data_IF_492420149571
#
_entry.id   IF_492420149571
#
_cell.length_a   1.000
_cell.length_b   1.000
_cell.length_c   1.000
_cell.angle_alpha   90.00
_cell.angle_beta   90.00
_cell.angle_gamma   90.00
#
_symmetry.space_group_name_H-M   'P 1'
#
loop_
_entity.id
_entity.type
_entity.pdbx_description
1 polymer ?
#
# COMPACT_ATOMS: atom_id res chain seq x y z
N UNK A 1 29.42 21.77 -18.31
CA UNK A 1 28.18 20.82 -18.13
C UNK A 1 27.64 19.93 -16.68
N UNK A 2 28.81 19.24 -16.39
CA UNK A 2 28.44 18.02 -15.03
C UNK A 2 28.12 18.75 -13.93
N UNK A 3 27.88 20.05 -13.70
CA UNK A 3 27.54 20.63 -12.62
C UNK A 3 25.81 20.77 -12.50
N UNK A 4 25.23 21.23 -13.32
CA UNK A 4 23.66 21.56 -13.79
C UNK A 4 23.07 20.40 -13.28
N UNK A 5 23.54 19.12 -14.09
CA UNK A 5 23.01 17.87 -13.80
C UNK A 5 23.11 17.23 -12.59
N UNK A 6 24.40 17.55 -11.68
CA UNK A 6 24.06 16.71 -10.19
C UNK A 6 23.05 17.72 -9.62
N UNK A 7 23.27 18.90 -9.51
CA UNK A 7 21.94 19.69 -8.78
C UNK A 7 20.61 19.32 -8.79
N UNK A 8 20.66 18.90 -10.51
CA UNK A 8 19.12 18.45 -11.31
C UNK A 8 18.72 17.06 -9.84
N UNK A 9 20.08 16.31 -10.41
CA UNK A 9 19.51 15.07 -9.62
C UNK A 9 19.54 15.37 -8.17
N UNK A 10 20.42 16.15 -7.46
CA UNK A 10 20.26 15.79 -5.99
C UNK A 10 18.65 16.84 -5.65
N UNK A 11 18.23 17.73 -6.25
CA UNK A 11 16.88 18.30 -6.20
C UNK A 11 15.64 17.72 -6.77
N UNK A 12 15.67 16.33 -7.63
CA UNK A 12 14.77 15.64 -7.99
C UNK A 12 14.73 14.17 -7.13
N UNK A 13 16.35 14.21 -6.09
CA UNK A 13 16.23 13.25 -5.37
C UNK A 13 15.42 13.45 -3.59
N UNK A 14 15.44 14.89 -3.53
CA UNK A 14 14.88 15.69 -2.38
C UNK A 14 13.25 15.67 -2.58
N UNK A 15 13.10 16.00 -3.99
CA UNK A 15 11.66 16.10 -4.38
C UNK A 15 10.77 14.85 -4.12
N UNK A 16 11.96 13.59 -4.76
CA UNK A 16 11.18 12.14 -4.37
C UNK A 16 11.15 11.66 -3.64
N UNK A 17 11.75 12.00 -1.98
CA UNK A 17 12.02 11.58 -0.48
C UNK A 17 10.82 12.89 -0.07
N UNK A 18 10.39 13.66 -0.13
CA UNK A 18 9.59 14.75 -0.06
C UNK A 18 8.17 14.38 -0.20
N UNK A 19 8.06 13.48 -1.59
CA UNK A 19 6.60 13.17 -2.05
C UNK A 19 5.84 12.29 -1.46
N UNK A 20 7.28 10.82 -0.75
CA UNK A 20 6.84 9.91 -0.19
C UNK A 20 6.65 10.32 1.41
N UNK A 21 7.16 11.14 2.12
CA UNK A 21 7.19 11.56 3.14
C UNK A 21 5.87 11.92 3.34
N UNK A 22 4.55 11.23 3.42
CA UNK A 22 3.67 11.74 3.65
C UNK A 22 2.47 11.09 4.64
N UNK A 23 3.15 10.04 5.96
CA UNK A 23 2.59 9.66 6.82
C UNK A 23 1.78 10.94 7.69
N UNK A 24 2.52 12.20 7.22
CA UNK A 24 2.52 12.90 8.93
C UNK A 24 0.74 13.49 8.89
N UNK A 25 0.23 12.74 9.14
CA UNK A 25 -1.11 13.25 9.64
C UNK A 25 -2.04 12.50 10.99
N UNK A 26 -1.15 11.59 11.96
CA UNK A 26 -1.91 11.16 13.02
C UNK A 26 -1.82 12.02 14.45
N UNK A 27 -1.18 12.85 14.38
CA UNK A 27 -0.49 13.90 15.63
C UNK A 27 -1.58 14.96 15.90
N UNK A 28 -3.37 14.77 15.90
CA UNK A 28 -3.99 15.61 16.12
C UNK A 28 -5.36 14.32 16.69
N UNK A 29 -5.42 13.53 17.37
CA UNK A 29 -6.78 12.97 18.63
C UNK A 29 -6.05 13.76 19.67
N UNK A 30 -6.55 14.35 20.30
CA UNK A 30 -7.13 14.78 21.43
C UNK A 30 -8.52 14.93 21.60
N UNK A 31 -8.77 13.54 22.87
CA UNK A 31 -10.16 13.69 23.11
C UNK A 31 -11.31 14.32 22.86
N UNK A 32 -11.95 13.82 22.40
CA UNK A 32 -13.88 14.06 22.22
C UNK A 32 -14.50 12.59 22.30
N UNK A 33 -15.37 12.16 23.42
CA UNK A 33 -16.22 11.25 23.60
C UNK A 33 -17.83 12.11 23.04
N UNK A 34 -18.09 11.40 22.15
CA UNK A 34 -19.52 11.53 22.39
C UNK A 34 -20.19 10.36 23.35
N UNK A 35 -20.65 10.23 24.23
CA UNK A 35 -22.02 9.17 24.58
C UNK A 35 -22.99 8.72 24.19
N UNK A 36 -23.00 8.06 23.49
CA UNK A 36 -24.13 7.34 22.76
C UNK A 36 -24.79 6.49 23.16
N UNK A 37 -26.43 6.76 23.66
CA UNK A 37 -26.90 5.49 24.19
C UNK A 37 -27.55 4.05 23.04
N UNK A 38 -26.87 3.12 23.89
CA UNK A 38 -27.26 1.45 23.25
C UNK A 38 -28.91 1.08 23.46
N UNK A 39 -29.46 1.27 22.14
CA UNK A 39 -30.49 0.69 21.68
C UNK A 39 -30.32 -0.80 21.71
N UNK A 40 -30.75 -1.66 22.52
CA UNK A 40 -31.36 -2.99 22.55
C UNK A 40 -32.38 -3.67 21.32
N UNK A 41 -31.60 -4.43 20.35
CA UNK A 41 -32.59 -5.12 19.55
C UNK A 41 -32.66 -6.42 19.55
N UNK A 42 -34.34 -7.03 19.28
CA UNK A 42 -35.08 -8.03 19.60
C UNK A 42 -33.94 -9.42 18.97
N UNK A 43 -34.33 -10.68 20.23
CA UNK A 43 -34.06 -11.78 19.54
C UNK A 43 -34.74 -12.41 18.71
N UNK A 44 -34.00 -13.45 17.07
CA UNK A 44 -35.25 -13.75 16.41
C UNK A 44 -35.70 -15.10 16.92
N UNK A 45 -36.88 -15.34 16.31
CA UNK A 45 -37.71 -16.55 16.28
C UNK A 45 -37.18 -17.49 15.14
N UNK A 46 -37.07 -18.92 15.77
CA UNK A 46 -37.28 -20.21 14.73
C UNK A 46 -37.58 -20.39 13.45
N UNK A 47 -37.07 -20.45 12.30
CA UNK A 47 -37.40 -20.99 11.00
C UNK A 47 -37.23 -22.09 10.66
N UNK A 48 -38.16 -22.58 9.79
CA UNK A 48 -37.76 -23.82 9.64
C UNK A 48 -37.09 -24.69 8.56
N UNK A 49 -36.19 -26.21 8.83
CA UNK A 49 -35.75 -26.96 8.78
C UNK A 49 -35.40 -26.99 6.92
N UNK A 50 -34.46 -26.74 6.22
CA UNK A 50 -33.95 -26.45 4.63
C UNK A 50 -33.40 -27.80 4.74
N UNK A 51 -33.29 -28.43 3.36
CA UNK A 51 -32.39 -29.43 2.81
C UNK A 51 -30.81 -28.92 2.50
N UNK A 52 -30.06 -30.15 3.05
CA UNK A 52 -28.27 -30.01 3.00
C UNK A 52 -28.27 -29.73 2.26
N UNK A 53 -27.55 -28.76 2.26
CA UNK A 53 -26.57 -27.59 0.99
C UNK A 53 -25.28 -28.86 0.41
N UNK A 54 -25.67 -28.98 -0.69
CA UNK A 54 -24.52 -29.77 -1.39
C UNK A 54 -22.94 -28.50 -1.54
N UNK A 55 -22.12 -29.06 -0.65
CA UNK A 55 -20.98 -28.12 -0.50
C UNK A 55 -20.13 -28.34 -1.87
N UNK A 56 -20.36 -26.55 -1.97
CA UNK A 56 -19.45 -26.29 -3.08
C UNK A 56 -18.01 -26.86 -3.33
N UNK A 57 -17.53 -27.42 -4.33
CA UNK A 57 -16.28 -27.30 -4.20
C UNK A 57 -14.79 -26.15 -4.27
N UNK A 58 -14.27 -25.96 -3.27
CA UNK A 58 -13.70 -24.92 -2.80
C UNK A 58 -12.62 -24.30 -4.08
N UNK A 59 -13.20 -22.69 -4.44
CA UNK A 59 -12.55 -22.09 -5.48
C UNK A 59 -10.96 -22.82 -5.78
N UNK A 60 -10.19 -22.61 -6.78
CA UNK A 60 -9.42 -22.88 -6.93
C UNK A 60 -8.62 -21.86 -6.32
N UNK A 61 -7.78 -22.38 -5.39
CA UNK A 61 -6.73 -21.06 -4.42
C UNK A 61 -6.14 -19.75 -5.92
N UNK A 62 -6.22 -18.43 -5.50
CA UNK A 62 -6.00 -17.74 -6.42
C UNK A 62 -4.39 -18.18 -6.47
N UNK A 63 -3.41 -17.37 -7.38
CA UNK A 63 -2.10 -17.48 -6.50
C UNK A 63 -1.54 -16.62 -5.90
N UNK A 64 -0.99 -17.00 -4.96
CA UNK A 64 -0.81 -15.44 -4.15
C UNK A 64 0.73 -14.91 -4.63
N UNK A 65 1.19 -14.06 -4.84
CA UNK A 65 1.99 -13.26 -5.45
C UNK A 65 2.97 -12.88 -4.53
N UNK A 66 4.29 -12.42 -3.63
CA UNK A 66 5.01 -12.01 -2.93
C UNK A 66 5.87 -10.86 -3.24
N UNK A 67 5.78 -10.16 -2.74
CA UNK A 67 6.60 -8.90 -3.20
C UNK A 67 7.20 -7.73 -2.22
N UNK A 68 7.87 -6.63 -2.62
CA UNK A 68 8.58 -5.79 -2.07
C UNK A 68 8.48 -4.33 -2.46
N UNK A 69 8.10 -3.25 -2.34
CA UNK A 69 8.44 -2.18 -2.15
C UNK A 69 9.76 -1.21 -2.57
N UNK A 70 9.92 -0.77 -3.33
CA UNK A 70 11.24 -0.04 -3.47
C UNK A 70 11.61 1.61 -3.94
N UNK A 71 12.62 1.97 -3.63
CA UNK A 71 12.85 3.18 -3.80
C UNK A 71 13.95 3.17 -5.08
N UNK A 72 13.39 2.51 -6.24
CA UNK A 72 14.20 2.55 -7.32
C UNK A 72 14.75 3.62 -8.01
N UNK A 73 14.22 5.02 -7.67
CA UNK A 73 14.02 6.25 -8.62
C UNK A 73 16.08 7.01 -7.89
N UNK A 74 15.64 6.40 -6.38
CA UNK A 74 17.30 6.89 -5.86
C UNK A 74 18.18 6.25 -5.85
N UNK A 75 19.02 6.62 -6.41
CA UNK A 75 20.78 5.69 -6.62
C UNK A 75 20.53 5.51 -7.77
N UNK A 76 21.63 3.95 -7.69
CA UNK A 76 21.40 2.93 -9.07
C UNK A 76 20.41 1.93 -9.20
N UNK A 77 19.42 1.59 -10.00
CA UNK A 77 19.01 0.73 -9.57
C UNK A 77 19.02 -0.60 -9.71
N UNK A 78 20.39 -0.87 -10.21
CA UNK A 78 20.88 -2.15 -10.33
C UNK A 78 21.40 -2.60 -8.83
N UNK A 79 21.89 -1.78 -7.99
CA UNK A 79 22.05 -1.76 -6.14
C UNK A 79 21.08 -2.18 -5.72
N UNK A 80 19.62 -1.56 -5.99
CA UNK A 80 18.33 -1.89 -5.33
C UNK A 80 17.41 -3.50 -5.67
N UNK A 81 17.84 -3.91 -6.89
CA UNK A 81 17.55 -4.84 -7.34
C UNK A 81 18.16 -5.94 -7.28
N UNK A 82 19.68 -5.98 -7.11
CA UNK A 82 21.06 -6.82 -6.54
C UNK A 82 20.12 -7.29 -4.59
N UNK A 83 19.46 -6.56 -4.20
CA UNK A 83 19.12 -6.86 -2.61
C UNK A 83 17.58 -7.47 -2.72
N UNK A 84 16.84 -6.99 -3.99
CA UNK A 84 15.45 -7.71 -3.98
C UNK A 84 15.93 -9.00 -4.21
N UNK A 85 17.08 -9.26 -5.17
CA UNK A 85 17.36 -10.49 -5.58
C UNK A 85 17.61 -11.38 -4.29
N UNK A 86 18.60 -10.92 -3.66
CA UNK A 86 19.59 -11.38 -2.40
C UNK A 86 18.53 -12.04 -1.80
N UNK A 87 17.32 -10.74 -1.21
CA UNK A 87 16.47 -11.81 -0.21
C UNK A 87 15.55 -12.78 -1.40
N UNK A 88 14.54 -12.50 -2.58
CA UNK A 88 14.52 -13.68 -3.00
C UNK A 88 13.27 -13.34 -3.50
N UNK A 89 12.84 -12.06 -3.25
CA UNK A 89 11.63 -11.40 -4.11
C UNK A 89 11.27 -11.40 -5.18
N UNK A 90 10.35 -12.46 -6.01
CA UNK A 90 9.86 -12.59 -7.40
C UNK A 90 9.48 -11.29 -8.14
N UNK A 91 8.36 -10.40 -7.04
CA UNK A 91 7.87 -9.09 -7.58
C UNK A 91 8.71 -7.59 -6.82
N UNK A 92 8.42 -6.70 -7.45
CA UNK A 92 8.79 -5.48 -6.90
C UNK A 92 7.62 -4.52 -7.33
N UNK A 93 7.77 -3.11 -6.34
CA UNK A 93 6.55 -2.52 -6.33
C UNK A 93 7.44 -1.56 -6.97
N UNK A 94 7.12 -0.32 -7.41
CA UNK A 94 7.82 1.43 -7.88
C UNK A 94 6.67 1.90 -7.92
N UNK A 95 6.52 3.07 -7.24
CA UNK A 95 5.79 4.35 -7.26
C UNK A 95 6.06 5.23 -8.47
N UNK A 96 5.07 5.46 -9.15
CA UNK A 96 5.46 6.32 -10.79
C UNK A 96 4.76 7.69 -10.60
N UNK A 97 5.27 8.49 -10.58
CA UNK A 97 4.84 9.67 -10.45
C UNK A 97 4.84 10.53 -11.58
N UNK A 98 3.47 10.16 -11.90
CA UNK A 98 2.88 10.66 -13.43
C UNK A 98 3.07 12.16 -13.90
N UNK A 99 3.10 13.32 -12.79
CA UNK A 99 3.43 14.44 -12.75
C UNK A 99 5.20 14.70 -13.37
N UNK A 100 6.03 13.56 -12.69
CA UNK A 100 7.86 13.57 -13.12
C UNK A 100 7.77 12.92 -14.69
N UNK A 101 6.82 12.26 -15.07
CA UNK A 101 7.07 11.22 -16.25
C UNK A 101 6.62 11.82 -17.26
N UNK A 102 5.74 12.93 -17.10
CA UNK A 102 5.08 14.09 -18.32
C UNK A 102 4.79 15.60 -17.89
N UNK A 103 5.78 16.41 -17.63
CA UNK A 103 6.07 17.28 -16.90
C UNK A 103 5.17 18.45 -17.95
N UNK A 104 4.30 18.32 -19.36
CA UNK A 104 3.85 18.83 -20.09
C UNK A 104 3.48 18.36 -20.74
N UNK A 105 2.01 18.19 -21.50
CA UNK A 105 1.08 17.06 -22.53
C UNK A 105 1.96 16.55 -23.29
N UNK A 106 2.17 15.25 -23.53
CA UNK A 106 2.78 14.50 -24.65
C UNK A 106 4.10 14.26 -24.52
N UNK A 107 4.78 15.55 -23.35
CA UNK A 107 6.11 15.46 -23.75
C UNK A 107 6.88 14.16 -22.48
N UNK A 108 7.34 13.28 -22.73
CA UNK A 108 7.54 12.08 -21.56
C UNK A 108 9.16 12.15 -21.48
N UNK A 109 9.81 12.26 -20.26
CA UNK A 109 10.91 11.81 -19.65
C UNK A 109 10.60 10.75 -18.75
N UNK A 110 10.86 9.04 -19.58
CA UNK A 110 11.01 7.31 -18.95
C UNK A 110 12.43 7.63 -18.99
N UNK A 111 13.76 8.33 -18.69
CA UNK A 111 14.70 7.72 -18.52
C UNK A 111 14.97 6.95 -17.41
N UNK A 112 14.38 7.19 -16.17
CA UNK A 112 14.55 6.85 -14.98
C UNK A 112 13.75 5.79 -14.68
N UNK A 113 12.77 5.35 -15.15
CA UNK A 113 11.64 4.11 -15.16
C UNK A 113 12.46 3.35 -16.24
N UNK A 114 12.93 3.70 -17.45
CA UNK A 114 13.47 2.71 -18.08
C UNK A 114 14.81 1.60 -18.01
N UNK A 115 14.99 2.68 -17.19
CA UNK A 115 16.57 2.43 -16.21
C UNK A 115 16.16 1.21 -15.47
N UNK A 116 14.98 1.47 -14.82
CA UNK A 116 14.62 0.86 -13.63
C UNK A 116 13.98 -0.96 -14.17
N UNK A 117 12.94 -0.11 -15.26
CA UNK A 117 12.29 -1.64 -16.07
C UNK A 117 13.44 -2.56 -16.62
N UNK A 118 14.48 -1.76 -16.99
CA UNK A 118 15.57 -3.06 -17.87
C UNK A 118 16.07 -4.29 -16.90
N UNK A 119 16.78 -3.22 -15.83
CA UNK A 119 17.26 -3.74 -14.90
C UNK A 119 16.61 -5.12 -14.22
N UNK A 120 14.55 -4.76 -13.94
CA UNK A 120 13.72 -5.84 -13.39
C UNK A 120 13.75 -7.14 -14.40
N UNK A 121 13.90 -6.25 -15.89
CA UNK A 121 13.61 -7.25 -16.94
C UNK A 121 14.91 -8.76 -16.78
N UNK A 122 15.76 -7.70 -16.81
CA UNK A 122 17.26 -8.83 -16.43
C UNK A 122 17.42 -9.75 -15.43
N UNK A 123 16.90 -8.61 -14.56
CA UNK A 123 16.92 -10.39 -13.45
C UNK A 123 15.63 -10.80 -13.31
N UNK A 124 15.08 -11.45 -14.20
CA UNK A 124 13.79 -12.29 -14.08
C UNK A 124 12.16 -11.61 -12.74
N UNK A 125 12.49 -10.57 -12.74
CA UNK A 125 11.59 -9.83 -11.55
C UNK A 125 10.36 -9.25 -12.59
N UNK A 126 9.25 -9.99 -11.76
CA UNK A 126 7.78 -9.10 -12.07
C UNK A 126 7.01 -7.86 -11.55
N UNK A 127 7.03 -6.65 -12.22
CA UNK A 127 6.85 -5.32 -12.18
C UNK A 127 5.34 -4.93 -11.40
N UNK A 128 5.15 -4.42 -10.66
CA UNK A 128 4.01 -3.70 -10.15
C UNK A 128 4.33 -2.11 -10.07
N UNK A 129 3.77 -0.92 -10.87
CA UNK A 129 3.94 0.39 -11.01
C UNK A 129 2.58 0.90 -10.33
N UNK A 130 2.67 1.73 -9.18
CA UNK A 130 1.60 2.67 -8.74
C UNK A 130 1.61 3.71 -9.13
N UNK A 131 1.18 4.42 -9.85
CA UNK A 131 0.86 5.04 -11.24
C UNK A 131 -0.07 6.51 -9.98
N UNK A 132 0.71 7.64 -9.55
CA UNK A 132 0.23 8.66 -8.75
C UNK A 132 0.39 9.98 -9.34
N UNK A 133 0.10 10.73 -8.51
CA UNK A 133 0.35 12.38 -8.81
C UNK A 133 -0.23 12.96 -10.12
N UNK A 134 -1.43 13.70 -10.26
CA UNK A 134 -1.16 14.39 -11.53
C UNK A 134 -0.52 15.29 -11.76
N UNK A 135 -0.24 15.86 -13.35
CA UNK A 135 0.94 16.89 -13.58
C UNK A 135 -0.06 18.15 -13.35
N UNK A 136 0.16 19.32 -13.06
CA UNK A 136 -0.23 20.73 -12.92
C UNK A 136 -0.81 21.12 -13.90
N UNK A 137 -0.55 21.01 -15.22
CA UNK A 137 -1.03 21.14 -16.22
C UNK A 137 -2.34 20.14 -16.63
N UNK A 138 -3.00 18.95 -16.04
CA UNK A 138 -4.09 18.48 -16.31
C UNK A 138 -5.18 18.98 -15.22
N UNK A 139 -4.70 19.71 -14.21
CA UNK A 139 -5.28 20.25 -12.72
C UNK A 139 -5.71 21.65 -13.09
N UNK A 140 -6.90 21.84 -13.12
CA UNK A 140 -7.46 23.60 -12.83
C UNK A 140 -7.04 24.08 -11.43
N UNK A 141 -7.42 23.15 -10.60
CA UNK A 141 -6.43 23.62 -9.27
C UNK A 141 -5.63 23.77 -8.68
N UNK A 142 -4.88 23.43 -9.80
CA UNK A 142 -2.81 23.15 -9.34
C UNK A 142 -2.62 22.21 -9.00
N UNK A 143 -1.30 21.96 -8.82
CA UNK A 143 -0.54 21.03 -7.56
C UNK A 143 -0.55 19.91 -8.07
N UNK A 144 0.12 18.56 -7.78
CA UNK A 144 0.29 16.87 -7.78
C UNK A 144 -0.39 16.27 -6.88
N UNK A 145 -1.25 16.92 -6.18
CA UNK A 145 -1.93 15.78 -4.93
C UNK A 145 -3.03 15.70 -5.06
N UNK A 146 -3.09 15.00 -6.21
CA UNK A 146 -5.10 15.25 -6.89
C UNK A 146 -4.84 14.54 -7.54
N UNK A 147 -6.37 13.97 -8.59
CA UNK A 147 -6.44 13.31 -9.45
C UNK A 147 -6.58 14.65 -10.59
N UNK A 148 -6.68 14.04 -12.16
CA UNK A 148 -6.85 15.06 -13.30
C UNK A 148 -7.94 14.94 -13.26
N UNK A 149 -8.46 16.46 -13.93
CA UNK A 149 -9.92 16.92 -13.90
C UNK A 149 -10.12 16.32 -15.20
N UNK A 150 -9.69 15.64 -16.14
CA UNK A 150 -9.80 14.59 -16.95
C UNK A 150 -9.33 13.38 -16.66
N UNK A 151 -10.37 12.50 -16.04
CA UNK A 151 -9.60 10.70 -16.12
C UNK A 151 -8.68 10.38 -17.46
N UNK A 152 -9.31 10.83 -18.73
CA UNK A 152 -8.75 10.21 -20.50
C UNK A 152 -7.51 11.02 -20.18
N UNK A 153 -6.75 11.98 -19.71
CA UNK A 153 -5.07 11.95 -19.94
C UNK A 153 -4.60 11.32 -18.77
N UNK A 154 -4.93 10.40 -17.91
CA UNK A 154 -4.65 9.26 -17.32
C UNK A 154 -4.46 8.39 -17.95
N UNK A 155 -5.53 8.03 -18.75
CA UNK A 155 -5.54 7.19 -19.88
C UNK A 155 -4.71 7.13 -20.78
N UNK A 156 -4.73 8.16 -21.30
CA UNK A 156 -3.48 8.28 -22.42
C UNK A 156 -2.40 8.50 -21.56
N UNK A 157 -1.51 8.55 -20.85
CA UNK A 157 -0.62 8.35 -20.07
C UNK A 157 -0.11 6.75 -20.26
N UNK A 158 -0.82 6.39 -19.44
CA UNK A 158 -1.28 4.69 -18.86
C UNK A 158 -1.30 3.54 -20.38
N UNK A 159 -2.00 4.49 -20.92
CA UNK A 159 -1.56 3.74 -22.79
C UNK A 159 0.14 4.02 -23.61
N UNK A 160 0.08 5.45 -23.48
CA UNK A 160 1.84 5.21 -23.49
C UNK A 160 2.81 4.63 -22.69
N UNK A 161 2.89 4.44 -21.24
CA UNK A 161 3.53 3.79 -21.10
C UNK A 161 3.75 2.02 -21.03
N UNK A 162 2.45 2.10 -20.95
CA UNK A 162 2.31 0.04 -21.26
C UNK A 162 2.79 0.31 -22.76
N UNK A 163 2.51 0.79 -24.26
CA UNK A 163 3.33 0.77 -25.58
C UNK A 163 4.87 1.27 -25.18
N UNK A 164 5.18 1.81 -24.38
CA UNK A 164 6.84 1.89 -24.43
C UNK A 164 7.31 1.29 -23.43
N UNK A 165 6.88 0.29 -22.57
CA UNK A 165 7.86 -0.71 -22.10
C UNK A 165 6.86 -1.60 -22.18
N UNK A 166 6.40 -2.08 -23.05
CA UNK A 166 5.73 -3.62 -23.62
C UNK A 166 6.46 -4.82 -23.02
N UNK A 167 5.77 -5.93 -22.39
CA UNK A 167 5.90 -7.11 -21.62
C UNK A 167 6.69 -7.06 -20.30
N UNK A 168 6.80 -5.79 -19.98
CA UNK A 168 8.15 -5.22 -18.81
C UNK A 168 7.03 -4.76 -17.67
N UNK A 169 5.67 -4.78 -17.78
CA UNK A 169 4.64 -3.93 -16.74
C UNK A 169 3.89 -5.45 -16.34
N UNK A 170 3.52 -5.71 -15.21
CA UNK A 170 3.26 -7.20 -14.95
C UNK A 170 1.27 -6.67 -13.94
N UNK A 171 2.00 -5.42 -13.56
CA UNK A 171 0.45 -5.01 -12.61
C UNK A 171 0.21 -3.67 -12.35
N UNK A 172 -0.57 -2.75 -12.60
CA UNK A 172 -0.90 -1.06 -12.37
C UNK A 172 -1.60 -0.75 -10.98
N UNK A 173 -1.25 -0.49 -10.10
CA UNK A 173 -1.91 0.57 -9.26
C UNK A 173 -2.71 1.52 -9.47
N UNK A 174 -4.09 1.66 -9.85
CA UNK A 174 -4.23 3.07 -10.26
C UNK A 174 -4.71 4.09 -8.72
N UNK A 175 -3.62 4.81 -8.84
CA UNK A 175 -3.43 5.92 -7.73
C UNK A 175 -3.24 5.09 -6.16
N UNK A 176 -3.06 5.71 -5.22
CA UNK A 176 -2.97 5.80 -3.98
C UNK A 176 -3.42 6.62 -2.83
N UNK A 177 -4.47 5.62 -2.08
CA UNK A 177 -4.83 6.28 -0.65
C UNK A 177 -5.79 7.23 -0.69
N UNK A 178 -6.32 7.28 -2.30
CA UNK A 178 -7.32 8.35 -2.53
C UNK A 178 -8.24 8.58 -1.57
N UNK A 179 -8.46 7.61 -0.07
CA UNK A 179 -9.67 8.38 1.14
C UNK A 179 -8.85 9.26 1.80
N UNK A 180 -7.57 9.70 1.55
CA UNK A 180 -6.76 10.79 2.44
C UNK A 180 -7.21 12.27 1.61
N UNK A 181 -6.88 13.26 2.12
CA UNK A 181 -6.84 14.55 1.17
C UNK A 181 -5.36 14.93 0.72
N UNK A 182 -4.08 13.93 1.49
CA UNK A 182 -3.10 14.54 0.89
C UNK A 182 -2.67 13.78 -0.37
N UNK A 183 -4.11 13.16 -0.46
CA UNK A 183 -3.37 12.11 -1.93
C UNK A 183 -4.63 12.56 -2.88
N UNK A 184 -5.45 12.97 -2.67
CA UNK A 184 -7.24 13.01 -3.07
C UNK A 184 -7.27 14.73 -2.92
N UNK A 185 -6.32 15.46 -3.35
CA UNK A 185 -6.82 16.86 -3.38
C UNK A 185 -7.80 17.40 -4.60
N UNK A 186 -8.94 17.69 -4.24
CA UNK A 186 -9.75 18.45 -5.33
C UNK A 186 -11.03 19.20 -4.05
N UNK A 187 -11.57 20.27 -4.69
CA UNK A 187 -12.64 21.07 -4.13
C UNK A 187 -13.71 19.91 -4.03
N UNK A 188 -14.23 19.11 -4.80
CA UNK A 188 -15.00 18.07 -4.77
C UNK A 188 -15.58 17.30 -3.21
N UNK A 189 -13.88 17.00 -2.36
CA UNK A 189 -13.96 16.93 -1.45
C UNK A 189 -13.50 15.05 -2.14
N UNK A 190 -13.33 14.19 -0.80
CA UNK A 190 -12.87 12.65 -0.85
C UNK A 190 -14.32 11.88 -1.39
N UNK A 191 -14.60 11.67 -2.50
CA UNK A 191 -15.50 11.34 -2.96
C UNK A 191 -15.20 9.85 -3.61
N UNK A 192 -15.78 8.53 -3.23
CA UNK A 192 -15.75 7.63 -3.82
C UNK A 192 -15.90 7.54 -5.38
N UNK A 193 -17.18 7.91 -5.41
CA UNK A 193 -17.69 7.89 -7.12
C UNK A 193 -16.42 8.45 -7.91
N UNK A 194 -15.89 9.48 -7.80
CA UNK A 194 -15.06 10.63 -8.45
C UNK A 194 -14.03 9.54 -8.79
N UNK A 195 -13.05 9.06 -8.30
CA UNK A 195 -12.10 7.40 -8.10
C UNK A 195 -12.72 6.82 -8.58
N UNK A 196 -14.02 6.00 -8.93
CA UNK A 196 -14.11 5.06 -9.30
C UNK A 196 -14.51 4.92 -10.53
N UNK A 197 -14.94 6.53 -11.02
CA UNK A 197 -14.76 7.04 -12.58
C UNK A 197 -12.96 6.95 -13.13
N UNK A 198 -12.25 7.31 -12.29
CA UNK A 198 -11.10 7.55 -12.76
C UNK A 198 -10.42 6.04 -12.69
N UNK A 199 -10.80 5.27 -12.09
CA UNK A 199 -10.45 3.55 -12.13
C UNK A 199 -11.27 2.82 -13.06
N UNK A 200 -12.62 3.25 -13.75
CA UNK A 200 -12.98 2.25 -14.74
C UNK A 200 -12.38 3.27 -16.45
N UNK A 201 -12.25 4.01 -16.46
CA UNK A 201 -11.27 4.72 -17.37
C UNK A 201 -9.93 4.02 -17.34
N UNK A 202 -9.21 4.05 -16.42
CA UNK A 202 -8.07 3.42 -16.57
C UNK A 202 -7.94 2.08 -16.76
N UNK A 203 -8.72 1.56 -15.94
CA UNK A 203 -8.95 -0.20 -16.25
C UNK A 203 -9.03 -0.23 -18.05
N UNK A 204 -9.99 0.26 -18.64
CA UNK A 204 -10.21 0.42 -19.95
C UNK A 204 -9.44 0.39 -20.55
N UNK A 205 -8.06 1.57 -20.33
CA UNK A 205 -7.07 2.00 -21.03
C UNK A 205 -6.01 0.55 -20.90
N UNK A 206 -5.66 0.41 -19.81
CA UNK A 206 -4.81 -0.68 -19.41
C UNK A 206 -4.90 -2.01 -20.41
N UNK A 207 -6.30 -2.56 -20.22
CA UNK A 207 -6.86 -3.66 -20.92
C UNK A 207 -7.04 -3.97 -22.65
N UNK A 208 -7.17 -2.88 -23.20
CA UNK A 208 -7.02 -2.24 -24.32
C UNK A 208 -5.39 -2.23 -25.46
N UNK A 209 -4.73 -2.01 -24.03
CA UNK A 209 -3.11 -2.28 -24.67
C UNK A 209 -2.88 -3.39 -24.36
N UNK A 210 -2.43 -4.15 -22.89
CA UNK A 210 -2.56 -5.49 -23.06
C UNK A 210 -3.40 -6.06 -21.61
N UNK A 211 -4.22 -7.26 -22.36
CA UNK A 211 -5.29 -7.38 -21.38
C UNK A 211 -4.64 -8.64 -19.72
N UNK A 212 -3.29 -8.87 -20.00
CA UNK A 212 -2.58 -9.80 -18.90
C UNK A 212 -2.34 -8.74 -17.85
N UNK A 213 -1.93 -7.41 -17.98
CA UNK A 213 -1.32 -6.87 -16.85
C UNK A 213 -2.80 -6.81 -15.98
N UNK A 214 -2.22 -7.50 -14.72
CA UNK A 214 -3.20 -7.15 -13.05
C UNK A 214 -3.52 -5.41 -13.23
N UNK A 215 -4.85 -5.03 -12.95
CA UNK A 215 -4.92 -3.40 -12.57
C UNK A 215 -5.42 -3.71 -11.15
N UNK A 216 -5.00 -3.27 -10.52
CA UNK A 216 -5.29 -3.26 -8.94
C UNK A 216 -6.09 -2.02 -8.65
N UNK A 217 -7.01 -1.63 -8.20
CA UNK A 217 -7.72 -0.31 -7.34
C UNK A 217 -6.66 0.32 -6.29
N UNK A 218 -6.47 1.42 -6.75
CA UNK A 218 -5.95 2.04 -5.60
C UNK A 218 -6.23 1.67 -4.19
N UNK A 219 -5.11 1.54 -3.31
CA UNK A 219 -4.80 0.94 -2.03
C UNK A 219 -5.86 2.32 -1.28
N UNK A 220 -6.54 2.03 -0.53
CA UNK A 220 -7.18 2.98 0.93
C UNK A 220 -6.10 2.72 1.94
N UNK A 221 -5.65 3.63 2.78
CA UNK A 221 -5.10 4.03 4.11
C UNK A 221 -6.17 3.39 4.86
N UNK A 222 -6.00 2.51 5.85
CA UNK A 222 -6.19 2.32 7.25
C UNK A 222 -6.46 3.64 8.02
N UNK A 223 -7.74 4.01 8.34
CA UNK A 223 -7.94 5.27 9.52
C UNK A 223 -8.71 5.25 10.71
N UNK A 224 -8.41 5.64 11.88
CA UNK A 224 -9.85 6.16 12.58
C UNK A 224 -9.97 7.52 12.00
N UNK A 225 -9.59 8.42 11.25
CA UNK A 225 -9.71 9.53 10.93
C UNK A 225 -11.25 9.66 9.91
N UNK A 226 -12.69 10.08 10.00
CA UNK A 226 -13.53 9.98 9.45
C UNK A 226 -14.37 11.54 9.37
N UNK A 227 -13.71 12.37 9.11
CA UNK A 227 -14.08 13.74 8.88
C UNK A 227 -14.73 14.41 8.09
N UNK A 228 -14.41 13.71 6.96
CA UNK A 228 -14.66 13.63 5.37
C UNK A 228 -13.88 15.35 4.64
N UNK A 229 -13.14 15.69 5.58
CA UNK A 229 -12.40 16.92 5.08
C UNK A 229 -10.52 16.10 4.83
N UNK A 230 -10.09 15.56 6.01
CA UNK A 230 -8.80 15.32 5.81
C UNK A 230 -8.99 13.43 5.63
N UNK A 231 -10.04 13.04 5.51
CA UNK A 231 -9.38 11.88 6.04
C UNK A 231 -11.54 11.11 5.88
N UNK A 232 -11.92 9.69 5.02
CA UNK A 232 -12.85 9.18 4.91
C UNK A 232 -12.04 8.14 5.51
N UNK A 233 -13.12 7.42 6.29
CA UNK A 233 -12.87 5.27 6.91
C UNK A 233 -12.11 5.38 5.92
N UNK A 234 -11.89 4.14 5.46
CA UNK A 234 -11.45 3.29 5.13
C UNK A 234 -12.57 1.79 4.53
N UNK A 235 -12.82 1.53 5.55
CA UNK A 235 -14.61 0.90 5.34
C UNK A 235 -15.57 1.57 4.61
N UNK A 236 -15.94 2.62 5.11
CA UNK A 236 -16.96 4.05 4.35
C UNK A 236 -16.72 3.86 3.30
N UNK A 237 -15.25 4.29 2.87
CA UNK A 237 -15.01 4.81 1.37
C UNK A 237 -14.54 3.56 0.71
N UNK A 238 -14.23 2.51 0.76
CA UNK A 238 -14.64 1.27 -0.17
C UNK A 238 -16.22 0.42 -0.21
N UNK A 239 -16.91 0.61 1.26
CA UNK A 239 -18.21 0.76 0.84
C UNK A 239 -19.08 1.06 -0.52
N UNK A 240 -18.49 3.22 -0.15
CA UNK A 240 -18.78 3.89 -1.29
C UNK A 240 -18.39 3.65 -2.46
N UNK A 241 -17.26 3.35 -3.02
CA UNK A 241 -16.60 2.81 -4.01
C UNK A 241 -17.74 1.48 -4.60
N UNK A 242 -18.27 0.05 -3.64
CA UNK A 242 -18.77 -0.56 -3.92
C UNK A 242 -20.34 -0.30 -4.42
N UNK A 243 -20.66 0.89 -3.69
CA UNK A 243 -21.89 1.23 -4.36
C UNK A 243 -21.67 2.04 -5.59
N UNK A 244 -20.80 2.70 -5.85
CA UNK A 244 -20.26 3.35 -7.23
C UNK A 244 -19.56 2.44 -8.49
N UNK A 245 -20.32 0.95 -8.38
CA UNK A 245 -19.77 -0.20 -9.04
C UNK A 245 -18.50 -0.45 -9.47
N UNK A 246 -17.62 -0.32 -8.94
CA UNK A 246 -15.70 -0.37 -9.07
C UNK A 246 -15.44 -2.24 -9.06
N UNK A 247 -16.12 -2.78 -8.76
CA UNK A 247 -15.75 -4.01 -8.97
C UNK A 247 -15.38 -4.62 -10.25
N UNK A 248 -16.35 -4.33 -11.53
CA UNK A 248 -15.92 -4.46 -12.70
C UNK A 248 -14.59 -4.52 -12.99
N UNK A 249 -14.18 -2.96 -12.91
CA UNK A 249 -12.57 -1.99 -12.88
C UNK A 249 -11.70 -2.62 -12.33
N UNK A 250 -11.62 -3.36 -11.73
CA UNK A 250 -10.41 -3.88 -10.77
C UNK A 250 -10.05 -5.72 -11.52
N UNK A 251 -9.17 -6.15 -11.21
CA UNK A 251 -8.70 -7.59 -11.08
C UNK A 251 -8.76 -7.80 -9.62
N UNK A 252 -8.35 -6.79 -8.85
CA UNK A 252 -7.97 -7.16 -7.45
C UNK A 252 -8.02 -5.92 -7.03
N UNK A 253 -8.85 -5.76 -5.63
CA UNK A 253 -9.14 -4.99 -4.95
C UNK A 253 -7.65 -4.64 -4.24
N UNK A 254 -7.17 -3.18 -4.29
CA UNK A 254 -6.31 -2.83 -2.95
C UNK A 254 -6.54 -2.60 -2.13
N UNK A 255 -5.43 -2.78 -0.60
CA UNK A 255 -5.48 -2.65 0.89
C UNK A 255 -3.90 -2.32 1.24
N UNK A 256 -3.73 -1.11 2.16
CA UNK A 256 -2.63 -1.15 2.60
C UNK A 256 -2.96 -1.36 4.14
N UNK A 257 -2.11 -1.89 4.82
CA UNK A 257 -1.44 -1.78 6.37
C UNK A 257 -0.53 -1.76 6.72
N UNK A 258 0.13 -0.66 7.11
CA UNK A 258 1.00 -0.43 8.07
C UNK A 258 0.74 -0.38 9.64
N UNK A 259 1.48 -1.67 9.82
CA UNK A 259 1.10 -2.00 11.09
C UNK A 259 1.57 -1.96 12.23
N UNK A 260 1.28 -1.45 13.13
CA UNK A 260 1.49 -0.59 14.86
C UNK A 260 2.05 -1.38 15.99
N UNK A 261 1.97 -1.53 17.22
CA UNK A 261 1.97 -2.45 18.13
C UNK A 261 1.44 -3.57 18.35
N UNK A 262 1.03 -4.52 17.75
CA UNK A 262 0.49 -5.76 17.79
C UNK A 262 0.72 -6.33 16.42
N UNK A 263 0.78 -7.87 17.03
CA UNK A 263 0.89 -8.46 15.70
C UNK A 263 -0.01 -8.97 14.34
N UNK A 264 0.19 -9.74 13.37
CA UNK A 264 -0.59 -9.80 12.55
C UNK A 264 -2.07 -10.33 12.69
N UNK A 265 -1.88 -11.19 13.73
CA UNK A 265 -3.68 -12.15 13.80
C UNK A 265 -4.08 -11.71 15.06
N UNK A 266 -3.98 -10.58 15.43
CA UNK A 266 -4.53 -9.86 16.36
C UNK A 266 -5.72 -9.37 16.08
N UNK A 267 -6.92 -9.80 16.57
CA UNK A 267 -8.13 -8.51 16.23
C UNK A 267 -8.19 -7.26 16.99
N UNK A 268 -8.41 -6.48 16.65
CA UNK A 268 -9.09 -5.29 17.12
C UNK A 268 -9.29 -5.22 18.80
N UNK A 269 -10.55 -6.31 18.85
CA UNK A 269 -11.38 -6.32 19.66
C UNK A 269 -10.57 -7.01 21.00
N UNK A 270 -9.56 -7.76 20.75
CA UNK A 270 -8.57 -8.43 21.50
C UNK A 270 -7.32 -8.26 21.67
N UNK A 271 -7.00 -6.88 20.94
CA UNK A 271 -5.60 -5.70 21.91
C UNK A 271 -5.44 -5.63 23.16
N UNK A 272 -6.62 -4.76 23.76
CA UNK A 272 -6.79 -4.56 25.09
C UNK A 272 -6.65 -5.96 26.00
N UNK A 273 -6.46 -6.93 25.76
CA UNK A 273 -6.66 -8.23 26.35
C UNK A 273 -5.18 -8.74 26.11
N UNK A 274 -4.32 -8.52 25.43
CA UNK A 274 -2.76 -8.41 25.58
C UNK A 274 -1.85 -8.15 26.43
N UNK A 275 -0.77 -8.81 26.89
CA UNK A 275 -0.13 -8.68 28.08
C UNK A 275 0.75 -7.25 27.81
N UNK A 276 0.83 -6.57 26.69
CA UNK A 276 1.74 -5.42 25.80
C UNK A 276 0.69 -4.44 26.73
N UNK A 277 -0.49 -4.39 26.71
CA UNK A 277 -1.64 -3.54 26.92
C UNK A 277 -1.07 -2.90 28.06
N UNK A 278 -0.17 -3.37 28.68
CA UNK A 278 0.26 -3.17 30.43
C UNK A 278 1.28 -2.01 30.44
N UNK A 279 2.02 -2.19 28.79
CA UNK A 279 3.24 -1.60 29.25
C UNK A 279 3.67 -0.54 28.13
N UNK A 280 3.13 -0.92 27.18
CA UNK A 280 3.02 -0.67 25.54
C UNK A 280 2.87 1.15 26.05
N UNK A 281 3.83 2.26 25.25
CA UNK A 281 3.72 3.65 25.38
C UNK A 281 2.81 3.96 24.29
N UNK A 282 2.73 3.10 23.01
CA UNK A 282 1.65 3.73 22.55
C UNK A 282 0.28 2.89 22.99
N UNK A 283 -0.94 4.22 23.35
CA UNK A 283 -2.00 3.19 23.93
C UNK A 283 -2.89 3.14 22.68
N UNK A 284 -2.97 3.30 21.21
CA UNK A 284 -4.15 3.87 20.40
C UNK A 284 -4.94 2.11 20.27
N UNK A 285 -4.18 0.99 20.01
CA UNK A 285 -5.17 -0.47 19.65
C UNK A 285 -5.50 -0.70 21.19
N UNK A 286 -5.16 -0.36 22.65
CA UNK A 286 -5.37 -1.17 23.63
C UNK A 286 -6.36 -0.16 24.24
N UNK A 287 -6.52 1.07 24.00
CA UNK A 287 -7.39 1.93 24.59
C UNK A 287 -8.59 2.79 23.83
N UNK A 288 -8.46 2.50 22.59
CA UNK A 288 -9.34 2.53 21.31
C UNK A 288 -9.42 1.73 20.09
N UNK A 289 -9.93 0.38 21.08
CA UNK A 289 -9.75 -0.47 19.69
C UNK A 289 -10.53 0.06 18.07
N UNK A 290 -10.01 -0.11 17.13
CA UNK A 290 -10.01 0.44 16.05
C UNK A 290 -9.62 -0.92 15.11
N UNK A 291 -10.78 -0.94 13.85
CA UNK A 291 -9.64 -1.92 12.79
C UNK A 291 -8.35 -1.49 11.95
N UNK A 292 -8.25 0.18 12.08
CA UNK A 292 -7.23 0.58 11.59
C UNK A 292 -5.77 -0.01 12.35
N UNK A 293 -5.87 -0.36 13.68
CA UNK A 293 -4.92 -0.56 14.05
C UNK A 293 -4.47 -2.18 14.29
N UNK A 294 -5.33 -3.04 13.60
CA UNK A 294 -5.08 -4.43 13.29
C UNK A 294 -4.91 -4.94 12.09
N UNK A 295 -3.71 -5.40 11.15
CA UNK A 295 -3.38 -6.39 9.97
C UNK A 295 -5.15 -7.17 10.02
N UNK A 296 -5.44 -7.86 10.82
CA UNK A 296 -6.45 -8.88 10.28
C UNK A 296 -7.60 -8.64 10.59
N UNK A 297 -8.23 -7.38 11.21
CA UNK A 297 -9.37 -6.80 11.01
C UNK A 297 -9.53 -5.99 10.22
N UNK A 298 -8.32 -5.25 9.60
CA UNK A 298 -8.60 -4.42 8.37
C UNK A 298 -8.87 -5.50 7.05
N UNK A 299 -8.07 -6.54 6.97
CA UNK A 299 -8.24 -7.71 5.69
C UNK A 299 -9.55 -8.55 5.75
N UNK A 300 -9.63 -8.70 7.13
CA UNK A 300 -11.06 -9.23 7.08
C UNK A 300 -12.49 -8.62 6.84
N UNK A 301 -12.58 -7.22 7.24
CA UNK A 301 -13.12 -6.25 6.73
C UNK A 301 -13.53 -6.21 5.21
N UNK A 302 -12.55 -5.88 4.55
CA UNK A 302 -12.45 -5.64 3.43
C UNK A 302 -13.03 -6.93 2.57
N UNK A 303 -12.68 -7.74 3.09
CA UNK A 303 -13.84 -9.25 2.51
C UNK A 303 -14.82 -9.53 2.62
N UNK A 304 -15.23 -9.09 3.61
CA UNK A 304 -16.56 -8.71 4.45
C UNK A 304 -17.44 -7.64 3.13
N UNK A 305 -16.88 -6.44 3.31
CA UNK A 305 -17.30 -5.75 2.55
C UNK A 305 -17.84 -5.44 0.55
N UNK A 306 -16.55 -6.51 0.27
CA UNK A 306 -16.35 -6.68 -1.19
C UNK A 306 -16.81 -7.95 -1.41
N UNK A 307 -17.21 -9.15 -0.25
CA UNK A 307 -17.63 -10.19 -0.48
C UNK A 307 -16.84 -11.41 -1.39
N UNK A 308 -17.02 -12.47 -2.07
CA UNK A 308 -15.82 -13.25 -2.71
C UNK A 308 -15.70 -12.87 -4.10
N UNK A 309 -16.06 -11.88 -4.69
CA UNK A 309 -15.78 -11.17 -5.99
C UNK A 309 -14.91 -11.08 -6.60
N UNK A 310 -13.81 -10.40 -6.02
CA UNK A 310 -12.80 -10.22 -6.12
C UNK A 310 -11.75 -10.50 -4.90
N UNK A 311 -10.43 -10.63 -5.05
CA UNK A 311 -8.90 -11.13 -4.54
C UNK A 311 -8.74 -9.77 -3.71
N UNK A 312 -8.01 -9.74 -2.39
CA UNK A 312 -7.10 -8.41 -2.26
C UNK A 312 -5.68 -8.68 -3.24
N UNK A 313 -5.47 -7.41 -2.75
CA UNK A 313 -4.07 -7.19 -3.04
C UNK A 313 -3.94 -6.50 -1.83
N UNK A 314 -2.66 -6.74 -1.13
CA UNK A 314 -2.27 -6.08 0.25
C UNK A 314 -1.00 -5.32 -0.68
N UNK A 315 -0.89 -4.14 -1.33
CA UNK A 315 -0.14 -3.44 -1.77
C UNK A 315 1.23 -2.69 -1.08
N UNK A 316 0.77 -2.57 0.08
CA UNK A 316 1.65 -2.02 0.98
C UNK A 316 1.28 -3.13 2.47
N UNK A 317 2.30 -3.32 3.21
CA UNK A 317 2.14 -3.80 4.95
C UNK A 317 3.58 -3.98 5.04
N UNK A 318 3.51 -3.53 6.73
CA UNK A 318 4.94 -4.08 7.36
C UNK A 318 4.58 -3.35 8.15
N UNK A 319 5.71 -3.57 9.43
CA UNK A 319 5.80 -3.01 11.06
C UNK A 319 6.95 -1.92 11.07
N UNK A 320 6.76 -0.60 11.73
CA UNK A 320 7.90 -0.05 11.88
C UNK A 320 8.60 -0.74 13.50
N UNK A 321 10.26 -0.51 13.70
CA UNK A 321 11.05 -0.53 14.38
C UNK A 321 11.53 0.18 14.32
N UNK A 322 11.82 1.18 15.52
CA UNK A 322 12.55 2.26 16.17
C UNK A 322 13.74 1.55 17.24
N UNK A 323 14.38 0.71 17.34
CA UNK A 323 14.90 -0.11 18.84
C UNK A 323 16.37 0.50 18.37
N UNK A 324 16.90 0.34 17.30
CA UNK A 324 18.19 0.87 16.73
C UNK A 324 18.62 2.59 17.09
N UNK A 325 17.55 3.11 16.45
CA UNK A 325 17.33 4.27 16.68
C UNK A 325 16.62 5.15 17.68
N UNK A 326 16.63 4.60 18.88
CA UNK A 326 15.32 5.18 20.55
C UNK A 326 14.85 6.85 19.77
N UNK A 327 14.76 7.07 18.38
CA UNK A 327 13.96 8.14 17.72
C UNK A 327 12.79 8.00 17.03
N UNK A 328 11.98 8.58 16.75
CA UNK A 328 10.87 8.79 15.79
C UNK A 328 10.12 10.02 15.49
N UNK A 329 9.31 9.84 14.10
CA UNK A 329 8.91 11.26 14.01
C UNK A 329 7.40 11.06 14.69
N UNK A 330 7.23 12.32 15.00
CA UNK A 330 5.87 12.79 16.04
C UNK A 330 4.68 11.75 15.00
N UNK A 331 3.87 11.00 16.01
CA UNK A 331 2.86 9.92 15.57
C UNK A 331 3.37 8.63 15.60
N UNK A 332 4.90 8.15 15.21
CA UNK A 332 5.21 7.24 15.27
C UNK A 332 5.37 6.47 16.09
N UNK A 333 4.98 7.20 17.53
CA UNK A 333 5.55 6.28 18.73
C UNK A 333 5.86 4.74 19.01
N UNK A 334 4.72 4.13 18.24
CA UNK A 334 4.40 2.71 18.31
C UNK A 334 5.54 2.07 17.89
N UNK A 335 6.44 2.54 17.29
CA UNK A 335 7.93 2.10 16.59
C UNK A 335 8.54 1.74 17.67
N UNK A 336 8.57 2.60 18.57
CA UNK A 336 9.55 2.36 19.86
C UNK A 336 8.98 1.14 20.73
N UNK A 337 7.93 0.63 20.47
CA UNK A 337 7.42 -0.48 21.60
C UNK A 337 7.78 -1.77 20.58
N UNK A 338 7.98 -1.91 19.10
CA UNK A 338 8.58 -2.78 18.41
C UNK A 338 9.68 -3.07 18.19
N UNK A 339 10.33 -4.29 18.59
CA UNK A 339 11.67 -4.91 18.38
C UNK A 339 11.77 -5.56 17.05
N UNK A 340 13.16 -5.00 16.94
CA UNK A 340 13.44 -5.94 15.40
C UNK A 340 13.40 -7.44 15.37
N UNK A 341 13.46 -7.92 15.92
CA UNK A 341 12.43 -9.59 16.03
C UNK A 341 11.66 -9.32 15.84
N UNK A 342 10.42 -8.69 16.62
CA UNK A 342 8.34 -8.52 16.12
C UNK A 342 8.81 -8.30 14.95
N UNK A 343 9.38 -7.18 14.45
CA UNK A 343 9.28 -6.64 13.14
C UNK A 343 9.61 -8.28 12.33
N UNK A 344 10.65 -8.55 12.99
CA UNK A 344 10.86 -10.01 11.18
C UNK A 344 9.74 -11.02 11.62
N UNK A 345 9.61 -11.47 12.57
CA UNK A 345 8.28 -12.61 13.07
C UNK A 345 6.99 -12.04 12.48
N UNK A 346 7.03 -10.39 12.76
CA UNK A 346 5.19 -10.49 12.36
C UNK A 346 5.23 -10.11 10.36
N UNK A 347 5.96 -9.77 9.78
CA UNK A 347 6.29 -9.68 8.59
C UNK A 347 5.99 -11.56 8.22
N UNK A 348 6.57 -12.23 8.21
CA UNK A 348 6.59 -13.56 7.79
C UNK A 348 5.30 -14.06 8.51
N UNK A 349 4.67 -14.03 9.39
CA UNK A 349 3.42 -14.32 9.98
C UNK A 349 2.43 -14.07 9.10
N UNK A 350 2.66 -12.51 8.71
CA UNK A 350 1.79 -11.95 8.30
C UNK A 350 1.71 -12.54 6.48
N UNK A 351 2.50 -12.75 6.20
CA UNK A 351 2.66 -13.43 4.81
C UNK A 351 2.05 -15.17 5.06
N UNK A 352 2.62 -15.89 6.14
CA UNK A 352 2.19 -16.90 6.37
C UNK A 352 0.18 -16.90 6.15
N UNK A 353 -0.23 -15.93 6.81
CA UNK A 353 -1.83 -15.88 7.37
C UNK A 353 -2.15 -15.85 5.92
N UNK A 354 -1.60 -13.94 5.45
CA UNK A 354 -2.46 -14.08 3.91
C UNK A 354 -2.37 -15.12 2.77
N UNK A 355 -1.45 -16.39 2.54
CA UNK A 355 -1.48 -17.04 2.28
C UNK A 355 -2.32 -18.11 2.56
N UNK A 356 -2.81 -18.83 3.99
CA UNK A 356 -3.63 -19.58 4.47
C UNK A 356 -5.07 -18.96 3.88
N UNK A 357 -5.62 -17.72 4.41
CA UNK A 357 -6.78 -17.32 3.94
C UNK A 357 -7.37 -17.52 2.44
N UNK A 358 -6.53 -17.59 2.12
CA UNK A 358 -7.00 -17.86 0.19
C UNK A 358 -7.63 -16.90 -0.24
N UNK A 359 -8.10 -15.49 0.12
CA UNK A 359 -8.38 -14.39 -0.77
C UNK A 359 -7.91 -13.31 -0.71
N UNK A 360 -6.18 -13.25 -0.44
CA UNK A 360 -5.02 -12.69 -0.85
C UNK A 360 -4.70 -13.06 -2.11
N UNK A 361 -4.46 -12.39 -3.67
CA UNK A 361 -3.64 -13.14 -4.83
C UNK A 361 -2.35 -12.43 -4.84
N UNK A 362 -2.53 -10.94 -4.27
CA UNK A 362 -0.79 -10.27 -4.05
C UNK A 362 -0.23 -9.71 -2.61
N UNK A 363 0.95 -9.76 -1.81
CA UNK A 363 1.37 -9.10 -0.98
C UNK A 363 2.81 -8.77 -1.05
N UNK A 364 2.65 -7.15 -1.04
CA UNK A 364 4.09 -6.20 -1.15
C UNK A 364 4.22 -5.67 0.57
N UNK A 365 5.64 -6.18 1.01
CA UNK A 365 5.98 -5.42 1.72
C UNK A 365 6.45 -4.47 1.73
N UNK A 366 6.08 -3.26 2.97
CA UNK A 366 6.61 -2.25 2.75
C UNK A 366 7.94 -1.84 3.55
N UNK A 367 8.53 -1.18 3.51
CA UNK A 367 9.46 -1.42 2.49
C UNK A 367 11.12 -2.69 2.12
N UNK A 368 11.79 -2.36 1.21
CA UNK A 368 13.02 -2.67 1.34
C UNK A 368 14.39 -2.07 2.09
N UNK A 369 14.69 -0.64 1.50
CA UNK A 369 15.51 -0.05 1.31
C UNK A 369 15.21 1.57 1.22
N UNK A 370 14.33 1.94 1.88
CA UNK A 370 13.78 3.52 2.07
C UNK A 370 14.92 4.20 3.30
N UNK A 371 15.44 3.52 3.93
CA UNK A 371 15.88 3.78 5.21
C UNK A 371 17.33 4.26 5.23
N UNK A 372 18.42 3.63 4.01
CA UNK A 372 19.66 4.51 3.35
C UNK A 372 18.98 5.26 2.03
N UNK A 373 17.97 5.83 2.00
CA UNK A 373 17.91 6.81 1.18
C UNK A 373 16.77 7.84 1.62
N UNK A 374 16.75 8.05 2.67
CA UNK A 374 15.66 8.81 3.69
C UNK A 374 16.21 9.92 4.09
N UNK A 375 15.08 10.36 4.87
CA UNK A 375 15.94 11.58 5.86
C UNK A 375 16.56 11.30 7.05
N UNK A 376 16.28 10.27 7.96
CA UNK A 376 16.33 9.62 8.88
C UNK A 376 15.89 8.92 9.66
N UNK A 377 15.57 8.61 10.50
CA UNK A 377 14.72 8.07 11.65
C UNK A 377 13.52 9.29 11.92
N UNK A 378 14.20 10.36 12.54
CA UNK A 378 13.63 11.65 13.46
C UNK A 378 12.99 12.35 12.23
N UNK A 379 12.76 12.17 11.44
CA UNK A 379 11.96 13.09 10.09
C UNK A 379 11.39 12.00 8.97
N UNK A 380 11.83 10.86 8.82
CA UNK A 380 11.21 9.76 7.64
C UNK A 380 10.89 8.81 8.59
N UNK A 381 9.26 8.73 8.57
CA UNK A 381 8.82 7.11 8.61
C UNK A 381 8.60 5.92 8.25
N UNK A 382 8.73 6.49 6.78
CA UNK A 382 9.72 4.99 5.70
C UNK A 382 11.07 4.36 6.21
N UNK A 383 11.93 5.03 6.98
CA UNK A 383 12.87 4.24 7.51
C UNK A 383 12.80 3.27 8.44
N UNK A 384 11.64 3.43 9.39
CA UNK A 384 11.18 2.65 10.39
C UNK A 384 10.56 1.38 9.55
N UNK A 385 10.11 1.27 8.84
CA UNK A 385 9.62 0.22 7.80
C UNK A 385 10.63 -0.79 7.24
N UNK A 386 11.92 -0.28 6.93
CA UNK A 386 12.96 -0.67 5.79
C UNK A 386 13.59 -1.78 6.72
N UNK A 387 13.53 -2.75 5.70
CA UNK A 387 14.27 -3.83 6.20
C UNK A 387 16.07 -4.15 6.03
N UNK A 388 16.36 -3.31 6.02
CA UNK A 388 17.86 -2.56 6.05
C UNK A 388 17.57 -1.24 7.23
N UNK A 389 19.22 -1.09 7.56
CA UNK A 389 19.47 0.11 8.44
C UNK A 389 19.58 1.21 7.76
N UNK A 390 20.07 2.57 8.00
CA UNK A 390 20.20 3.55 7.58
C UNK A 390 21.56 3.53 6.52
N UNK A 391 22.55 2.55 6.90
CA UNK A 391 23.55 2.26 6.44
C UNK A 391 23.51 1.09 5.16
N UNK A 392 22.47 0.38 5.22
CA UNK A 392 22.19 -0.35 4.06
C UNK A 392 22.56 -2.04 4.68
N UNK A 393 22.78 -1.75 6.05
CA UNK A 393 22.74 -3.31 6.64
C UNK A 393 21.88 -3.97 6.92
N UNK A 394 21.85 -5.31 6.35
CA UNK A 394 20.32 -5.95 6.61
C UNK A 394 20.01 -5.76 7.71
N UNK A 395 18.79 -5.64 8.75
CA UNK A 395 17.88 -6.07 10.00
C UNK A 395 17.93 -7.24 10.12
N UNK A 396 17.14 -7.86 11.09
CA UNK A 396 16.99 -9.44 11.12
C UNK A 396 15.64 -9.50 10.59
N UNK A 397 15.26 -8.69 9.72
CA UNK A 397 13.80 -8.92 9.19
C UNK A 397 14.31 -9.57 7.58
N UNK A 398 15.39 -9.54 6.99
CA UNK A 398 16.06 -9.68 5.91
C UNK A 398 16.03 -11.04 5.62
N UNK A 399 16.93 -11.34 6.87
CA UNK A 399 16.99 -12.68 6.87
C UNK A 399 15.91 -13.86 6.92
N UNK A 400 15.31 -13.28 7.86
CA UNK A 400 13.72 -14.07 8.14
C UNK A 400 12.98 -14.22 6.84
N UNK A 401 13.09 -13.42 5.81
CA UNK A 401 12.14 -13.37 5.05
C UNK A 401 13.23 -14.30 3.76
N UNK A 402 14.32 -14.07 3.43
CA UNK A 402 15.21 -14.88 2.53
C UNK A 402 14.96 -16.48 3.26
N UNK A 403 14.78 -17.01 4.30
CA UNK A 403 14.53 -18.17 4.66
C UNK A 403 13.31 -18.50 4.42
N UNK A 404 12.16 -17.98 4.69
CA UNK A 404 10.88 -17.76 4.33
C UNK A 404 10.67 -18.51 3.20
N UNK A 405 11.16 -17.17 1.95
CA UNK A 405 11.08 -17.37 0.56
C UNK A 405 12.12 -18.51 -0.32
N UNK A 406 13.01 -19.30 0.79
CA UNK A 406 14.17 -20.09 0.10
C UNK A 406 12.66 -21.38 0.74
N UNK A 407 11.86 -21.43 1.48
CA UNK A 407 11.51 -22.51 1.87
C UNK A 407 10.52 -22.43 0.64
N UNK A 408 9.70 -21.80 0.21
CA UNK A 408 8.59 -21.79 -0.55
C UNK A 408 8.52 -21.94 -1.57
N UNK A 409 10.15 -22.05 -2.11
CA UNK A 409 10.88 -22.78 -3.73
C UNK A 409 10.52 -24.08 -3.81
N UNK A 410 9.93 -24.71 -4.81
CA UNK A 410 10.02 -25.92 -4.82
C UNK A 410 11.45 -26.53 -4.95
N UNK A 411 11.60 -27.87 -4.23
CA UNK A 411 13.09 -28.26 -4.52
C UNK A 411 13.40 -28.66 -5.99
N UNK A 412 14.26 -28.31 -6.16
CA UNK A 412 14.84 -28.74 -8.02
C UNK A 412 14.24 -30.51 -8.05
#
# INVERSE_FOLDING_TARGET
>A
MRASTRRRIIGLAAFLVALEMSILGFALWKSSTPQGERASLPSPSPSPTSPSPVTPSPPARSPFHIGVQVHGYVGDPRDTLRVVRQVGFPWVKQQVLWSMHEPEPGRYDWGILEGFLIVAERDGLKVVLSVVTAPEWSRQEGGIHGPPDRPEDLARFLQTLIRRHRGRIHAIEVWNEQNLRREWQTSRGLRPEDYVRLLRVAYTAVKAEDPRILVISGALSPTGIDDGVNAVDDFRYLKGMVDAGFLPYADCVGVHHNGYNIGPDVWAEEAPSLPEARTARFRGPFDNPHHSWSFKSTLWGYREIIGSMKPLCVTEFGWASAEEYGVVPPGFEFALDNSLEEQAHWIVEAYEHMREWGFIEMAILWNLDFAPKGFGPEKDDNVLYSIVDTRGVPRPAFSALQAYLAALRPEP
#
